data_IF_667081831734
#
_entry.id   IF_667081831734
#
_cell.length_a   1.000
_cell.length_b   1.000
_cell.length_c   1.000
_cell.angle_alpha   90.00
_cell.angle_beta   90.00
_cell.angle_gamma   90.00
#
_symmetry.space_group_name_H-M   'P 1'
#
loop_
_entity.id
_entity.type
_entity.pdbx_description
1 polymer ?
#
# COMPACT_ATOMS: atom_id res chain seq x y z
N UNK A 1 -58.00 -20.84 26.19
CA UNK A 1 -56.60 -20.74 26.73
C UNK A 1 -55.78 -20.02 25.08
N UNK A 2 -55.96 -19.06 24.97
CA UNK A 2 -55.43 -17.89 23.86
C UNK A 2 -53.77 -17.96 24.04
N UNK A 3 -53.06 -18.17 23.27
CA UNK A 3 -51.88 -17.66 23.01
C UNK A 3 -51.38 -16.44 22.30
N UNK A 4 -50.55 -16.02 23.10
CA UNK A 4 -49.96 -14.27 22.82
C UNK A 4 -49.60 -14.31 21.60
N UNK A 5 -49.43 -13.61 20.26
CA UNK A 5 -48.84 -14.11 19.22
C UNK A 5 -47.23 -13.02 19.47
N UNK A 6 -46.81 -13.15 18.55
CA UNK A 6 -45.42 -12.77 19.23
C UNK A 6 -45.40 -11.55 18.11
N UNK A 7 -45.20 -10.63 19.01
CA UNK A 7 -44.58 -9.21 18.40
C UNK A 7 -44.48 -8.80 17.35
N UNK A 8 -44.79 -8.35 16.36
CA UNK A 8 -44.41 -7.93 15.20
C UNK A 8 -43.51 -6.32 15.04
N UNK A 9 -42.60 -6.65 16.19
CA UNK A 9 -41.52 -5.26 16.32
C UNK A 9 -40.06 -5.43 16.50
N UNK A 10 -39.31 -7.22 16.00
CA UNK A 10 -38.10 -6.90 16.30
C UNK A 10 -37.53 -7.27 15.19
N UNK A 11 -38.67 -7.02 14.01
CA UNK A 11 -37.68 -7.08 12.23
C UNK A 11 -37.76 -5.77 11.65
N UNK A 12 -37.76 -4.92 12.57
CA UNK A 12 -37.95 -3.25 11.90
C UNK A 12 -36.95 -2.60 12.96
N UNK A 13 -35.34 -3.52 13.01
CA UNK A 13 -34.23 -2.67 13.19
C UNK A 13 -33.35 -2.40 12.35
N UNK A 14 -33.56 -1.28 11.83
CA UNK A 14 -32.88 -0.93 10.42
C UNK A 14 -31.38 -0.77 10.83
N UNK A 15 -30.90 -1.04 12.17
CA UNK A 15 -29.65 -0.32 12.84
C UNK A 15 -28.96 -2.40 13.11
N UNK A 16 -29.70 -2.90 12.62
CA UNK A 16 -29.15 -4.49 12.81
C UNK A 16 -28.31 -4.95 11.24
N UNK A 17 -27.70 -3.63 10.62
CA UNK A 17 -26.90 -4.38 9.63
C UNK A 17 -25.42 -4.75 10.27
N UNK A 18 -25.04 -6.23 9.87
CA UNK A 18 -23.72 -6.99 10.08
C UNK A 18 -22.81 -6.28 9.54
N UNK A 19 -22.93 -5.10 8.68
CA UNK A 19 -22.18 -4.69 7.51
C UNK A 19 -21.75 -3.36 8.09
N UNK A 20 -21.04 -2.76 8.46
CA UNK A 20 -20.31 -1.45 9.45
C UNK A 20 -18.92 -2.07 9.25
N UNK A 21 -18.35 -3.12 9.23
CA UNK A 21 -17.11 -3.65 8.96
C UNK A 21 -16.90 -3.78 7.44
N UNK A 22 -17.15 -2.42 6.29
CA UNK A 22 -16.22 -1.95 5.10
C UNK A 22 -15.52 -1.38 5.94
N UNK A 23 -14.51 -2.01 6.70
CA UNK A 23 -12.99 -1.42 6.54
C UNK A 23 -13.21 -0.97 5.72
N UNK A 24 -12.30 0.16 4.72
CA UNK A 24 -12.31 0.47 3.45
C UNK A 24 -10.78 -0.18 3.33
N UNK A 25 -10.70 -1.11 3.27
CA UNK A 25 -9.38 -1.59 2.84
C UNK A 25 -8.75 -1.36 2.05
N UNK A 26 -7.40 -0.48 1.94
CA UNK A 26 -6.98 0.35 1.34
C UNK A 26 -6.76 -0.81 -0.06
N UNK A 27 -6.77 -0.31 -1.32
CA UNK A 27 -5.97 -1.49 -2.15
C UNK A 27 -4.55 -1.36 -2.00
N UNK A 28 -4.16 -1.14 -1.14
CA UNK A 28 -2.62 -0.96 -0.46
C UNK A 28 -2.25 -1.79 0.76
N UNK A 29 -3.27 -2.57 1.40
CA UNK A 29 -3.49 -3.42 2.03
C UNK A 29 -2.89 -5.06 2.33
N UNK A 30 -3.58 -5.14 0.28
CA UNK A 30 -2.84 -6.31 0.10
C UNK A 30 -1.50 -6.82 -0.79
N UNK A 31 -0.37 -5.98 -0.50
CA UNK A 31 0.80 -5.31 -0.51
C UNK A 31 1.57 -6.65 0.03
N UNK A 32 2.33 -6.90 -0.87
CA UNK A 32 3.54 -7.32 -0.28
C UNK A 32 4.24 -6.65 0.73
N UNK A 33 4.47 -6.67 1.72
CA UNK A 33 5.09 -5.81 2.68
C UNK A 33 6.27 -5.09 2.53
N UNK A 34 7.33 -5.55 1.70
CA UNK A 34 8.16 -5.10 0.98
C UNK A 34 8.15 -4.09 0.04
N UNK A 35 7.00 -3.78 -0.74
CA UNK A 35 6.05 -3.24 -1.62
C UNK A 35 5.89 -2.10 -0.70
N UNK A 36 5.22 -1.82 -0.01
CA UNK A 36 4.53 -1.55 0.81
C UNK A 36 5.52 -0.59 2.01
N UNK A 37 6.87 -1.62 2.30
CA UNK A 37 7.92 -0.46 2.96
C UNK A 37 8.36 0.27 1.92
N UNK A 38 8.62 -0.04 0.76
CA UNK A 38 9.33 0.84 -0.09
C UNK A 38 8.75 2.13 -0.34
N UNK A 39 7.11 1.43 -0.54
CA UNK A 39 6.13 2.76 -1.42
C UNK A 39 5.52 3.46 -0.28
N UNK A 40 6.01 3.50 0.94
CA UNK A 40 5.21 3.84 1.95
C UNK A 40 4.94 4.96 2.28
N UNK A 41 3.98 5.51 1.73
CA UNK A 41 3.54 6.94 1.75
C UNK A 41 3.60 7.97 0.18
N UNK A 42 4.04 7.15 -0.54
CA UNK A 42 4.04 7.76 -2.00
C UNK A 42 3.07 7.36 -3.07
N UNK A 43 2.24 8.47 -2.91
CA UNK A 43 -0.04 8.39 -3.55
C UNK A 43 1.00 8.31 -5.17
N UNK A 44 1.63 8.17 -5.82
CA UNK A 44 1.46 8.50 -7.25
C UNK A 44 3.00 8.05 -8.00
N UNK A 45 2.55 7.27 -9.16
CA UNK A 45 3.82 6.70 -9.97
C UNK A 45 4.55 7.69 -10.22
N UNK A 46 4.11 9.04 -10.36
CA UNK A 46 5.43 10.02 -10.56
C UNK A 46 6.39 10.27 -9.57
N UNK A 47 6.09 10.18 -8.33
CA UNK A 47 6.58 10.71 -6.81
C UNK A 47 7.79 9.27 -7.20
N UNK A 48 7.27 7.56 -7.14
CA UNK A 48 7.93 6.64 -6.95
C UNK A 48 9.38 6.71 -8.29
N UNK A 49 9.03 7.18 -9.42
CA UNK A 49 10.36 7.38 -10.52
C UNK A 49 11.13 8.16 -9.92
N UNK A 50 10.06 9.56 -9.14
CA UNK A 50 11.14 11.01 -8.61
C UNK A 50 12.46 9.76 -7.26
N UNK A 51 11.75 9.18 -6.74
CA UNK A 51 12.82 8.26 -5.69
C UNK A 51 13.97 7.40 -6.59
N UNK A 52 13.69 6.57 -7.21
CA UNK A 52 13.92 6.00 -8.04
C UNK A 52 15.41 6.97 -8.86
N UNK A 53 15.10 7.81 -9.65
CA UNK A 53 15.99 8.90 -10.49
C UNK A 53 16.59 9.71 -9.24
N UNK A 54 16.86 9.92 -7.98
CA UNK A 54 16.95 10.53 -6.92
C UNK A 54 18.51 9.41 -6.03
N UNK A 55 18.13 8.19 -6.44
CA UNK A 55 18.93 7.23 -5.67
C UNK A 55 19.72 7.23 -6.29
N UNK A 56 19.54 6.79 -7.88
CA UNK A 56 20.39 6.76 -9.15
C UNK A 56 21.36 7.78 -8.79
N UNK A 57 21.07 9.08 -8.78
CA UNK A 57 22.13 10.34 -9.00
C UNK A 57 22.82 10.01 -7.71
N UNK A 58 22.06 10.01 -6.69
CA UNK A 58 23.45 9.85 -4.98
C UNK A 58 24.25 8.43 -5.35
N UNK A 59 23.56 7.14 -6.22
CA UNK A 59 24.67 5.90 -6.39
C UNK A 59 25.59 6.62 -7.52
N UNK A 60 25.42 7.27 -8.27
CA UNK A 60 26.77 8.05 -9.23
C UNK A 60 27.83 8.83 -8.76
N UNK A 61 26.52 9.39 -7.54
CA UNK A 61 27.47 10.39 -6.90
C UNK A 61 28.34 10.00 -6.02
N UNK A 62 28.04 9.12 -5.24
CA UNK A 62 29.15 8.46 -4.68
C UNK A 62 30.13 7.51 -5.28
N UNK A 63 29.68 6.73 -6.57
CA UNK A 63 30.71 6.08 -7.36
C UNK A 63 32.01 6.87 -7.72
N UNK A 64 31.15 8.25 -7.98
CA UNK A 64 32.49 9.22 -8.67
C UNK A 64 32.85 9.73 -7.46
N UNK A 65 32.75 9.96 -6.44
CA UNK A 65 33.94 10.26 -5.24
C UNK A 65 34.51 8.84 -4.45
N UNK A 66 34.07 8.05 -4.66
CA UNK A 66 34.78 6.61 -4.13
C UNK A 66 34.31 6.01 -2.54
N UNK A 67 33.04 6.80 -2.76
CA UNK A 67 32.76 6.24 -1.07
C UNK A 67 31.62 4.89 -1.36
N UNK A 68 32.23 4.25 0.05
CA UNK A 68 31.67 2.88 -0.38
C UNK A 68 30.14 2.74 0.17
N UNK A 69 29.46 3.64 0.70
CA UNK A 69 27.88 3.64 0.77
C UNK A 69 26.58 3.80 -0.45
N UNK A 70 27.81 4.22 -1.35
CA UNK A 70 27.16 3.82 -2.82
C UNK A 70 26.43 2.28 -2.54
N UNK A 71 26.81 1.44 -2.54
CA UNK A 71 26.28 0.31 -2.57
C UNK A 71 24.83 0.28 -1.48
N UNK A 72 24.65 0.99 -0.99
CA UNK A 72 23.34 1.32 -0.05
C UNK A 72 22.18 1.52 -1.15
N UNK A 73 22.97 2.84 -1.54
CA UNK A 73 22.14 3.37 -2.99
C UNK A 73 21.84 2.42 -4.12
N UNK A 74 22.52 1.99 -4.37
CA UNK A 74 22.11 0.55 -5.41
C UNK A 74 21.62 -0.33 -4.73
N UNK A 75 21.11 -0.88 -3.30
CA UNK A 75 20.33 -1.86 -2.90
C UNK A 75 18.82 -0.65 -2.72
N UNK A 76 18.93 0.57 -2.74
CA UNK A 76 17.80 1.47 -2.87
C UNK A 76 17.11 1.21 -3.92
N UNK A 77 18.01 2.00 -5.30
CA UNK A 77 17.57 1.55 -6.94
C UNK A 77 16.46 -0.06 -7.04
N UNK A 78 17.68 -0.81 -6.84
CA UNK A 78 17.43 -2.16 -6.80
C UNK A 78 15.96 -2.01 -6.33
N UNK A 79 15.19 -2.00 -5.24
CA UNK A 79 14.24 -2.12 -4.48
C UNK A 79 13.03 -1.82 -4.78
N UNK A 80 13.74 0.09 -5.05
CA UNK A 80 12.43 0.67 -5.76
C UNK A 80 11.64 0.42 -7.22
N UNK A 81 13.35 -0.40 -8.06
CA UNK A 81 12.53 -1.15 -9.32
C UNK A 81 11.36 -1.59 -8.99
N UNK A 82 11.98 -2.75 -8.19
CA UNK A 82 11.06 -4.29 -8.23
C UNK A 82 9.48 -3.63 -7.25
N UNK A 83 9.57 -2.45 -6.75
CA UNK A 83 8.60 -2.48 -6.26
C UNK A 83 7.69 -1.71 -6.94
N UNK A 84 8.14 -0.65 -7.87
CA UNK A 84 7.31 -0.06 -9.46
C UNK A 84 7.03 -1.19 -9.86
N UNK A 85 7.70 -1.75 -10.94
CA UNK A 85 7.91 -3.38 -11.54
C UNK A 85 6.28 -3.69 -10.90
N UNK A 86 6.10 -4.27 -9.81
CA UNK A 86 4.99 -4.59 -8.74
C UNK A 86 3.82 -3.92 -9.13
N UNK A 87 4.26 -2.87 -8.54
CA UNK A 87 2.46 -2.02 -8.52
C UNK A 87 2.44 -2.08 -10.11
N UNK A 88 3.19 -1.64 -11.05
CA UNK A 88 2.70 -1.02 -12.34
C UNK A 88 2.18 -2.57 -12.86
N UNK A 89 2.56 -4.24 -13.10
CA UNK A 89 1.97 -5.24 -13.45
C UNK A 89 0.70 -5.40 -12.68
N UNK A 90 0.67 -5.09 -11.52
CA UNK A 90 -0.17 -5.13 -10.90
C UNK A 90 -1.82 -4.08 -11.08
N UNK A 91 -1.53 -3.15 -11.65
CA UNK A 91 -2.38 -1.80 -12.08
C UNK A 91 -3.09 -1.22 -10.66
N UNK A 92 -1.91 -1.42 -9.40
CA UNK A 92 -2.73 -1.21 -7.98
C UNK A 92 -2.38 0.30 -7.30
N UNK A 93 -1.89 1.26 -8.35
CA UNK A 93 -1.59 2.68 -7.69
C UNK A 93 -2.25 3.48 -7.33
#
# INVERSE_FOLDING_TARGET
>A
MTSPLPSRTEELNPFSSPRTESRIASPRDDWPLWVRIGLWKIPTRRIAWGYLAASLLLLFGTAVVGFWPGLIFLLAVYWYWEAIGWVDENSRW
#
